data_IF_744368429370
#
_entry.id   IF_744368429370
#
_cell.length_a   1.000
_cell.length_b   1.000
_cell.length_c   1.000
_cell.angle_alpha   90.00
_cell.angle_beta   90.00
_cell.angle_gamma   90.00
#
_symmetry.space_group_name_H-M   'P 1'
#
loop_
_entity.id
_entity.type
_entity.pdbx_description
1 polymer ?
#
# COMPACT_ATOMS: atom_id res chain seq x y z
N UNK A 1 -49.85 39.31 30.26
CA UNK A 1 -49.37 40.95 30.07
C UNK A 1 -47.79 40.80 31.20
N UNK A 2 -46.53 40.44 30.67
CA UNK A 2 -45.53 40.74 31.40
C UNK A 2 -44.62 41.72 30.35
N UNK A 3 -44.85 42.78 30.13
CA UNK A 3 -43.98 43.61 29.25
C UNK A 3 -42.65 43.46 30.05
N UNK A 4 -41.90 42.45 29.41
CA UNK A 4 -40.78 42.56 29.75
C UNK A 4 -39.77 43.71 29.69
N UNK A 5 -39.46 44.08 31.11
CA UNK A 5 -38.95 44.96 31.73
C UNK A 5 -37.12 45.37 30.82
N UNK A 6 -36.69 44.80 30.34
CA UNK A 6 -36.03 44.66 29.37
C UNK A 6 -36.10 45.57 27.67
N UNK A 7 -37.42 44.78 27.37
CA UNK A 7 -37.77 45.36 26.27
C UNK A 7 -38.21 47.26 26.37
N UNK A 8 -38.77 47.62 27.42
CA UNK A 8 -38.70 48.77 27.51
C UNK A 8 -37.49 49.64 27.66
N UNK A 9 -36.37 49.05 28.72
CA UNK A 9 -34.97 49.81 28.68
C UNK A 9 -34.39 50.09 27.35
N UNK A 10 -34.56 48.97 26.29
CA UNK A 10 -33.47 49.15 25.16
C UNK A 10 -34.26 50.18 24.09
N UNK A 11 -35.80 50.00 24.32
CA UNK A 11 -36.87 51.40 23.51
C UNK A 11 -36.07 52.65 24.36
N UNK A 12 -36.10 53.36 25.57
CA UNK A 12 -35.54 54.22 25.98
C UNK A 12 -33.96 54.98 25.64
N UNK A 13 -33.24 53.83 25.29
CA UNK A 13 -32.07 53.91 24.58
C UNK A 13 -31.51 54.27 23.30
N UNK A 14 -32.40 53.92 22.48
CA UNK A 14 -33.05 54.05 21.20
C UNK A 14 -32.19 53.01 20.25
N UNK A 15 -31.82 52.02 20.94
CA UNK A 15 -31.21 51.17 20.45
C UNK A 15 -31.92 49.71 19.91
N UNK A 16 -33.38 49.97 19.86
CA UNK A 16 -34.44 49.16 19.44
C UNK A 16 -34.45 48.57 18.01
N UNK A 17 -34.26 50.30 17.24
CA UNK A 17 -34.15 49.98 15.76
C UNK A 17 -32.59 49.69 15.43
N UNK A 18 -31.63 49.48 16.28
CA UNK A 18 -30.32 49.08 16.11
C UNK A 18 -29.96 47.59 16.23
N UNK A 19 -31.05 46.79 17.25
CA UNK A 19 -30.96 45.36 17.23
C UNK A 19 -31.96 45.02 16.42
N UNK A 20 -32.77 45.82 15.74
CA UNK A 20 -33.94 45.10 15.06
C UNK A 20 -32.95 44.88 13.29
N UNK A 21 -31.99 45.99 12.96
CA UNK A 21 -31.41 46.26 12.01
C UNK A 21 -30.23 44.94 12.37
N UNK A 22 -29.77 45.01 12.80
CA UNK A 22 -28.39 43.94 13.18
C UNK A 22 -29.49 42.46 13.48
N UNK A 23 -30.47 42.22 14.03
CA UNK A 23 -30.95 40.85 14.04
C UNK A 23 -31.08 40.31 12.34
N UNK A 24 -32.09 41.29 11.47
CA UNK A 24 -32.10 41.21 10.21
C UNK A 24 -30.88 40.83 9.38
N UNK A 25 -29.77 41.51 9.69
CA UNK A 25 -28.96 41.33 8.53
C UNK A 25 -28.24 39.64 8.89
N UNK A 26 -28.11 39.62 10.00
CA UNK A 26 -27.39 38.31 11.06
C UNK A 26 -28.25 37.53 10.33
N UNK A 27 -29.97 37.02 10.16
CA UNK A 27 -30.45 36.19 9.63
C UNK A 27 -30.60 36.28 8.27
N UNK A 28 -30.49 37.73 7.42
CA UNK A 28 -30.23 37.29 6.11
C UNK A 28 -28.88 36.95 5.10
N UNK A 29 -27.49 36.94 6.23
CA UNK A 29 -26.25 36.54 5.87
C UNK A 29 -26.61 35.00 6.35
N UNK A 30 -27.14 34.55 7.60
CA UNK A 30 -27.33 33.10 7.84
C UNK A 30 -27.67 32.53 6.72
N UNK A 31 -29.16 33.00 6.34
CA UNK A 31 -29.85 32.55 5.00
C UNK A 31 -28.89 32.26 3.73
N UNK A 32 -28.25 33.37 3.34
CA UNK A 32 -27.55 33.47 2.41
C UNK A 32 -26.69 32.25 2.55
N UNK A 33 -25.99 32.23 3.26
CA UNK A 33 -25.06 31.46 3.71
C UNK A 33 -25.10 29.69 3.74
N UNK A 34 -26.47 29.44 4.04
CA UNK A 34 -26.50 28.24 4.62
C UNK A 34 -27.29 28.01 2.83
N UNK A 35 -27.94 28.71 2.15
CA UNK A 35 -28.40 28.23 0.62
C UNK A 35 -27.48 28.37 -0.46
N UNK A 36 -25.98 28.55 -0.65
CA UNK A 36 -25.14 28.67 -0.79
C UNK A 36 -24.52 27.57 -0.88
N UNK A 37 -24.51 26.67 0.44
CA UNK A 37 -24.13 25.20 0.67
C UNK A 37 -25.24 24.38 0.25
N UNK A 38 -26.36 24.53 0.15
CA UNK A 38 -27.31 23.80 -0.48
C UNK A 38 -28.36 23.45 1.25
N UNK A 39 -28.32 24.43 2.07
CA UNK A 39 -28.88 24.16 3.31
C UNK A 39 -29.96 25.14 3.32
N UNK A 40 -31.43 24.65 3.29
CA UNK A 40 -32.65 25.17 2.84
C UNK A 40 -32.84 25.22 4.38
N UNK A 41 -32.92 26.68 4.49
CA UNK A 41 -33.17 27.87 5.66
C UNK A 41 -34.46 28.55 5.75
N UNK A 42 -35.52 28.81 4.08
CA UNK A 42 -36.04 29.50 4.00
C UNK A 42 -37.32 29.95 4.65
N UNK A 43 -37.59 28.66 5.75
CA UNK A 43 -39.16 28.75 6.61
C UNK A 43 -38.46 29.54 7.73
N UNK A 44 -37.61 29.54 7.88
CA UNK A 44 -37.32 30.68 9.37
C UNK A 44 -36.80 32.23 9.15
N UNK A 45 -36.15 32.35 7.96
CA UNK A 45 -35.53 34.09 7.64
C UNK A 45 -36.60 34.99 6.91
N UNK A 46 -37.26 33.91 5.97
CA UNK A 46 -38.41 35.13 5.16
C UNK A 46 -39.37 35.58 5.52
N UNK A 47 -40.57 35.11 6.73
CA UNK A 47 -41.18 36.20 7.61
C UNK A 47 -40.92 37.11 8.25
N UNK A 48 -39.86 36.86 8.59
CA UNK A 48 -38.94 38.17 9.22
C UNK A 48 -38.83 39.82 8.43
N UNK A 49 -37.62 39.02 7.37
CA UNK A 49 -37.45 40.00 6.31
C UNK A 49 -38.43 40.70 5.64
N UNK A 50 -39.15 40.37 5.40
CA UNK A 50 -40.61 40.79 4.62
C UNK A 50 -41.55 41.64 5.59
N UNK A 51 -41.37 41.83 7.07
CA UNK A 51 -41.62 42.69 7.63
C UNK A 51 -40.83 44.31 8.12
N UNK A 52 -39.21 43.71 7.88
CA UNK A 52 -38.17 44.66 8.35
C UNK A 52 -38.59 45.70 7.09
N UNK A 53 -38.45 45.32 5.75
CA UNK A 53 -38.38 45.94 4.59
C UNK A 53 -39.94 46.86 4.35
N UNK A 54 -41.15 46.80 4.68
CA UNK A 54 -41.77 47.30 4.72
C UNK A 54 -41.59 49.01 5.54
N UNK A 55 -40.84 48.72 6.94
CA UNK A 55 -40.79 50.01 7.41
C UNK A 55 -39.87 50.88 7.14
N UNK A 56 -39.04 50.89 6.29
CA UNK A 56 -38.00 51.39 6.35
C UNK A 56 -37.33 52.43 5.19
N UNK A 57 -36.61 53.21 5.32
CA UNK A 57 -36.10 54.26 4.36
C UNK A 57 -35.17 53.65 3.22
N UNK A 58 -35.25 53.85 2.27
CA UNK A 58 -34.14 53.36 1.12
C UNK A 58 -32.85 53.82 0.74
N UNK A 59 -32.30 54.67 2.03
CA UNK A 59 -30.73 54.40 2.01
C UNK A 59 -30.60 53.45 3.43
N UNK A 60 -31.58 53.04 4.40
CA UNK A 60 -31.33 52.64 5.49
C UNK A 60 -30.97 50.76 5.12
N UNK A 61 -31.72 50.87 3.87
CA UNK A 61 -32.28 49.07 3.37
C UNK A 61 -30.86 49.06 2.37
N UNK A 62 -30.52 50.04 1.33
CA UNK A 62 -29.21 50.08 1.05
C UNK A 62 -28.22 49.80 1.60
N UNK A 63 -27.75 50.66 2.46
CA UNK A 63 -26.78 50.21 3.77
C UNK A 63 -26.77 48.89 4.03
N UNK A 64 -27.59 48.17 4.35
CA UNK A 64 -28.20 46.75 5.19
C UNK A 64 -27.81 45.86 3.86
N UNK A 65 -28.26 46.14 3.10
CA UNK A 65 -28.18 45.23 1.54
C UNK A 65 -26.71 45.12 1.18
N UNK A 66 -25.78 46.24 1.76
CA UNK A 66 -24.31 46.37 1.14
C UNK A 66 -23.64 45.54 2.25
N UNK A 67 -23.95 45.84 3.66
CA UNK A 67 -23.52 44.38 4.63
C UNK A 67 -23.60 43.42 4.36
N UNK A 68 -25.11 43.03 4.48
CA UNK A 68 -25.29 41.36 4.38
C UNK A 68 -24.49 40.95 3.08
N UNK A 69 -24.29 42.03 1.96
CA UNK A 69 -23.77 41.06 0.90
C UNK A 69 -22.59 40.70 0.76
N UNK A 70 -21.79 41.94 1.39
CA UNK A 70 -20.27 41.88 1.70
C UNK A 70 -20.13 40.79 2.91
N UNK A 71 -20.38 41.00 3.68
CA UNK A 71 -20.44 39.50 4.94
C UNK A 71 -20.82 38.61 4.04
N UNK A 72 -21.80 38.03 3.73
CA UNK A 72 -22.44 36.98 3.55
C UNK A 72 -20.80 36.11 2.35
N UNK A 73 -20.42 37.30 1.59
CA UNK A 73 -19.38 36.36 0.81
C UNK A 73 -18.09 36.55 1.59
N UNK A 74 -17.89 37.07 1.97
CA UNK A 74 -16.53 36.69 3.57
C UNK A 74 -16.99 35.49 3.85
N UNK A 75 -17.60 35.23 4.34
CA UNK A 75 -17.70 33.81 5.24
C UNK A 75 -17.89 32.63 3.91
N UNK A 76 -18.42 32.90 2.84
CA UNK A 76 -18.36 31.93 1.77
C UNK A 76 -16.86 31.53 1.56
N UNK A 77 -16.28 32.54 1.24
CA UNK A 77 -15.02 32.73 0.85
C UNK A 77 -14.44 31.68 1.69
N UNK A 78 -14.43 32.20 3.19
CA UNK A 78 -13.37 31.84 3.88
C UNK A 78 -13.84 30.06 4.20
N UNK A 79 -14.87 29.92 4.45
CA UNK A 79 -15.58 28.38 4.31
C UNK A 79 -15.22 27.31 2.97
N UNK A 80 -15.51 28.05 2.07
CA UNK A 80 -14.64 27.37 0.69
C UNK A 80 -12.99 27.34 0.69
N UNK A 81 -12.55 28.30 1.05
CA UNK A 81 -10.85 28.10 1.58
C UNK A 81 -10.82 26.89 2.15
N UNK A 82 -10.99 27.25 3.43
CA UNK A 82 -10.96 25.75 4.54
C UNK A 82 -11.46 24.32 4.04
N UNK A 83 -12.73 24.50 3.14
CA UNK A 83 -13.22 23.32 2.26
C UNK A 83 -12.07 22.84 1.57
N UNK A 84 -11.79 23.54 0.89
CA UNK A 84 -10.74 23.46 -0.03
C UNK A 84 -9.38 22.76 0.38
N UNK A 85 -8.92 23.25 1.81
CA UNK A 85 -7.66 22.56 2.40
C UNK A 85 -8.01 21.47 2.86
N UNK A 86 -9.12 21.83 3.22
CA UNK A 86 -9.57 19.90 4.09
C UNK A 86 -9.96 18.59 3.16
N UNK A 87 -10.43 18.95 2.11
CA UNK A 87 -10.08 18.41 0.82
C UNK A 87 -8.98 17.87 0.46
N UNK A 88 -7.63 18.80 0.10
CA UNK A 88 -6.33 18.53 -0.22
C UNK A 88 -6.08 17.81 1.13
N UNK A 89 -5.99 18.02 2.40
CA UNK A 89 -5.56 17.38 3.23
C UNK A 89 -5.95 15.72 3.39
N UNK A 90 -6.93 15.87 3.26
CA UNK A 90 -7.89 14.39 2.84
C UNK A 90 -6.96 13.71 1.71
N UNK A 91 -6.94 14.57 0.50
CA UNK A 91 -6.77 13.42 -0.48
C UNK A 91 -5.25 13.00 -0.15
N UNK A 92 -4.57 13.62 0.64
CA UNK A 92 -2.89 13.83 0.73
C UNK A 92 -2.71 12.48 2.01
N UNK A 93 -3.57 12.69 2.79
CA UNK A 93 -3.54 11.60 3.52
C UNK A 93 -4.17 10.91 3.47
N UNK A 94 -4.96 10.11 2.45
CA UNK A 94 -5.32 8.96 1.41
C UNK A 94 -4.13 8.59 0.74
N UNK A 95 -3.16 9.00 -0.02
CA UNK A 95 -2.37 9.01 -0.70
C UNK A 95 -1.07 8.42 0.04
N UNK A 96 -0.80 9.10 0.94
CA UNK A 96 0.21 8.61 1.82
C UNK A 96 -0.24 7.24 2.45
N UNK A 97 -1.24 6.98 3.49
CA UNK A 97 -1.53 5.64 3.87
C UNK A 97 -1.47 4.67 2.71
N UNK A 98 -1.91 4.78 1.26
CA UNK A 98 -2.13 4.14 0.27
C UNK A 98 -0.57 3.60 -0.08
N UNK A 99 0.52 4.75 -0.10
CA UNK A 99 1.64 4.74 -0.19
C UNK A 99 2.55 4.27 0.80
N UNK A 100 1.98 4.15 2.42
CA UNK A 100 2.27 3.39 3.74
C UNK A 100 2.19 2.01 3.21
N UNK A 101 0.64 1.58 2.66
CA UNK A 101 0.77 -0.01 2.44
C UNK A 101 1.04 -0.73 1.75
N UNK A 102 1.12 0.37 0.28
CA UNK A 102 2.14 -0.58 -0.62
C UNK A 102 3.75 -0.59 -0.28
N UNK A 103 4.00 0.21 0.62
CA UNK A 103 5.35 0.08 0.87
C UNK A 103 5.83 -0.86 2.28
N UNK A 104 4.92 -1.03 2.83
CA UNK A 104 4.69 -2.25 4.02
C UNK A 104 4.54 -3.55 3.46
N UNK A 105 3.64 -3.27 2.21
CA UNK A 105 3.21 -5.00 1.94
C UNK A 105 4.64 -5.40 0.89
N UNK A 106 5.04 -4.42 0.42
CA UNK A 106 6.54 -4.63 -0.07
C UNK A 106 7.98 -5.23 0.53
N UNK A 107 7.68 -4.85 1.85
CA UNK A 107 8.81 -4.97 2.86
C UNK A 107 8.24 -6.48 3.27
N UNK A 108 6.80 -6.78 2.85
CA UNK A 108 6.42 -7.94 4.03
C UNK A 108 6.81 -9.01 3.26
N UNK A 109 6.52 -9.02 1.51
CA UNK A 109 7.17 -9.68 0.09
C UNK A 109 7.94 -10.02 0.03
N UNK A 110 9.20 -8.90 0.47
CA UNK A 110 10.66 -9.00 0.20
C UNK A 110 11.09 -9.94 1.32
N UNK A 111 10.65 -9.96 2.40
CA UNK A 111 10.86 -10.76 4.03
C UNK A 111 10.77 -12.33 3.52
N UNK A 112 9.13 -12.38 3.04
CA UNK A 112 9.10 -13.63 2.80
C UNK A 112 9.81 -13.98 1.65
N UNK A 113 10.00 -13.60 0.48
CA UNK A 113 10.93 -13.97 -0.57
C UNK A 113 12.64 -14.45 0.16
N UNK A 114 12.63 -13.87 0.95
CA UNK A 114 14.43 -13.96 1.89
C UNK A 114 14.10 -14.90 2.85
N UNK A 115 13.01 -15.29 3.49
CA UNK A 115 13.12 -16.33 4.06
C UNK A 115 12.81 -17.54 3.75
N UNK A 116 12.02 -17.79 2.06
CA UNK A 116 11.67 -19.14 1.36
C UNK A 116 13.16 -19.39 0.88
N UNK A 117 14.37 -18.37 0.30
CA UNK A 117 15.45 -18.63 0.04
C UNK A 117 16.47 -18.80 0.43
N UNK A 118 16.39 -18.04 2.06
CA UNK A 118 17.25 -19.11 3.12
C UNK A 118 17.22 -20.79 3.33
N UNK A 119 15.07 -20.76 3.50
CA UNK A 119 15.31 -21.94 3.67
C UNK A 119 15.61 -22.90 2.25
N UNK A 120 15.31 -22.35 0.90
CA UNK A 120 15.88 -23.31 -0.13
C UNK A 120 17.80 -23.22 0.17
N UNK A 121 17.89 -22.86 0.50
CA UNK A 121 19.48 -23.48 0.75
C UNK A 121 19.95 -23.77 2.34
N UNK A 122 19.44 -23.14 3.04
CA UNK A 122 20.03 -23.90 4.66
C UNK A 122 18.71 -24.82 5.21
N UNK A 123 17.22 -25.09 4.60
CA UNK A 123 16.70 -26.17 4.75
C UNK A 123 17.10 -27.39 4.89
N UNK A 124 16.32 -27.91 5.92
CA UNK A 124 16.41 -29.74 5.30
C UNK A 124 15.51 -30.69 4.11
N UNK A 125 14.72 -29.49 4.38
CA UNK A 125 13.55 -30.54 3.26
C UNK A 125 13.92 -29.89 2.06
N UNK A 126 13.59 -31.05 1.13
CA UNK A 126 13.89 -30.74 -0.14
C UNK A 126 12.97 -29.56 -1.19
N UNK A 127 13.53 -28.75 -1.78
CA UNK A 127 12.99 -27.51 -2.26
C UNK A 127 13.22 -27.13 -3.60
N UNK A 128 12.42 -26.88 -4.92
CA UNK A 128 12.50 -25.88 -5.88
C UNK A 128 12.04 -24.70 -5.41
N UNK A 129 13.48 -23.48 -6.49
CA UNK A 129 12.93 -22.15 -6.64
C UNK A 129 12.91 -21.75 -7.88
N UNK A 130 12.37 -21.06 -8.24
CA UNK A 130 11.99 -19.83 -9.77
C UNK A 130 12.54 -18.68 -9.75
N UNK A 131 13.70 -18.01 -10.40
CA UNK A 131 14.52 -17.35 -10.13
C UNK A 131 14.37 -16.41 -11.50
N UNK A 132 13.63 -15.09 -11.50
CA UNK A 132 13.54 -14.10 -12.85
C UNK A 132 14.43 -13.19 -13.14
N UNK A 133 14.71 -12.83 -13.97
CA UNK A 133 15.18 -11.62 -14.08
C UNK A 133 14.81 -10.22 -13.40
N UNK A 134 14.98 -8.96 -13.18
CA UNK A 134 14.03 -7.72 -12.62
C UNK A 134 14.41 -6.99 -13.98
N UNK A 135 12.93 -6.69 -14.05
CA UNK A 135 12.53 -6.52 -15.62
C UNK A 135 13.23 -4.45 -15.58
N UNK A 136 13.83 -3.78 -13.75
CA UNK A 136 14.07 -2.96 -13.74
C UNK A 136 15.30 -2.47 -14.16
N UNK A 137 16.01 -3.78 -14.57
CA UNK A 137 18.07 -2.97 -14.70
C UNK A 137 18.20 -2.85 -16.04
N UNK A 138 19.28 -2.32 -16.61
CA UNK A 138 19.77 -2.35 -17.63
C UNK A 138 19.91 -3.63 -17.89
N UNK A 139 19.54 -5.03 -18.09
CA UNK A 139 20.10 -5.94 -18.02
C UNK A 139 19.56 -6.39 -19.33
N UNK A 140 20.31 -6.89 -20.25
CA UNK A 140 20.58 -6.51 -21.83
C UNK A 140 21.01 -8.15 -22.70
N UNK A 141 20.50 -9.10 -21.89
CA UNK A 141 20.28 -10.49 -22.35
C UNK A 141 19.39 -11.35 -21.80
N UNK A 142 18.36 -10.28 -21.41
CA UNK A 142 16.91 -11.26 -21.23
C UNK A 142 16.70 -11.76 -22.74
N UNK A 143 15.56 -13.44 -22.31
CA UNK A 143 15.28 -13.97 -23.48
C UNK A 143 16.70 -14.83 -24.39
N UNK A 144 17.69 -14.48 -24.15
CA UNK A 144 19.16 -14.60 -24.51
C UNK A 144 19.18 -16.04 -23.89
N UNK A 145 19.85 -17.06 -25.57
CA UNK A 145 20.31 -17.61 -24.73
C UNK A 145 21.37 -18.14 -24.43
N UNK A 146 21.83 -19.08 -23.66
CA UNK A 146 22.81 -19.29 -22.68
C UNK A 146 24.64 -19.11 -23.77
N UNK A 147 24.65 -19.68 -24.53
CA UNK A 147 25.93 -19.17 -25.49
C UNK A 147 25.70 -17.76 -26.13
N UNK A 148 24.36 -17.70 -26.60
CA UNK A 148 24.30 -16.58 -27.23
C UNK A 148 24.85 -14.71 -26.31
N UNK A 149 24.38 -14.88 -24.87
CA UNK A 149 25.17 -14.27 -24.18
C UNK A 149 26.39 -14.67 -23.62
N UNK A 150 26.72 -15.59 -23.50
CA UNK A 150 28.62 -15.15 -23.01
C UNK A 150 29.32 -15.15 -24.88
N UNK A 151 28.47 -14.90 -25.70
CA UNK A 151 29.17 -14.54 -26.97
C UNK A 151 29.11 -13.14 -27.12
N UNK A 152 28.19 -12.52 -26.34
CA UNK A 152 28.04 -10.88 -26.45
C UNK A 152 28.73 -10.56 -25.16
N UNK A 153 29.62 -11.48 -24.37
CA UNK A 153 30.03 -10.82 -22.99
C UNK A 153 29.56 -11.04 -22.03
N UNK A 154 28.17 -11.49 -22.03
CA UNK A 154 27.63 -11.25 -20.85
C UNK A 154 27.73 -12.74 -19.74
N UNK A 155 28.00 -12.70 -18.81
CA UNK A 155 27.88 -14.08 -17.81
C UNK A 155 26.46 -13.48 -17.04
N UNK A 156 25.76 -14.81 -16.61
CA UNK A 156 24.84 -15.39 -15.87
C UNK A 156 25.16 -15.11 -14.17
N UNK A 157 24.62 -13.67 -13.87
CA UNK A 157 25.08 -13.67 -12.41
C UNK A 157 23.76 -13.67 -11.39
N UNK A 158 24.25 -14.25 -10.52
CA UNK A 158 22.73 -14.61 -9.05
C UNK A 158 22.36 -13.26 -8.83
N UNK A 159 22.91 -11.81 -9.15
CA UNK A 159 22.64 -10.78 -8.89
C UNK A 159 21.60 -10.22 -9.34
N UNK A 160 21.58 -10.66 -10.95
CA UNK A 160 20.74 -9.84 -11.79
C UNK A 160 19.23 -10.71 -11.29
N UNK A 161 19.13 -11.75 -11.06
CA UNK A 161 17.61 -12.17 -10.51
C UNK A 161 17.05 -12.33 -8.87
N UNK A 162 16.05 -12.44 -9.07
CA UNK A 162 15.02 -12.47 -7.95
C UNK A 162 14.48 -13.88 -8.01
N UNK A 163 14.31 -14.49 -7.00
CA UNK A 163 13.70 -15.10 -6.39
C UNK A 163 12.11 -15.13 -7.09
N UNK A 164 11.02 -15.54 -7.53
CA UNK A 164 9.62 -15.62 -7.50
C UNK A 164 8.68 -16.64 -7.31
N UNK A 165 9.14 -17.47 -6.69
CA UNK A 165 8.53 -18.70 -6.15
C UNK A 165 9.56 -19.90 -5.56
N UNK A 166 8.93 -20.61 -4.28
CA UNK A 166 10.12 -21.14 -3.54
C UNK A 166 8.31 -22.88 -3.73
N UNK A 167 8.82 -23.66 -3.46
CA UNK A 167 8.36 -24.55 -3.05
C UNK A 167 8.83 -26.08 -3.01
N UNK A 168 8.01 -27.08 -2.11
CA UNK A 168 8.87 -28.16 -1.75
C UNK A 168 9.18 -29.01 -3.32
N UNK A 169 9.95 -30.00 -3.51
CA UNK A 169 10.00 -30.37 -4.55
C UNK A 169 10.64 -31.90 -3.49
N UNK A 170 9.67 -32.71 -4.62
CA UNK A 170 10.15 -34.20 -4.84
C UNK A 170 10.64 -35.10 -5.84
N UNK A 171 11.69 -36.31 -5.45
CA UNK A 171 12.44 -37.04 -6.21
C UNK A 171 11.92 -36.81 -7.33
N UNK A 172 10.66 -37.30 -7.61
CA UNK A 172 9.37 -37.35 -9.22
C UNK A 172 9.20 -36.69 -9.68
N UNK A 173 9.64 -35.27 -9.49
CA UNK A 173 9.27 -34.18 -10.42
C UNK A 173 11.11 -33.51 -11.30
N UNK A 174 10.85 -33.58 -12.42
CA UNK A 174 11.73 -33.14 -13.33
C UNK A 174 12.02 -31.54 -13.62
N UNK A 175 12.46 -31.27 -14.47
CA UNK A 175 12.90 -29.97 -14.73
C UNK A 175 12.22 -29.49 -15.85
N UNK A 176 11.61 -30.55 -16.75
CA UNK A 176 10.46 -30.75 -17.54
C UNK A 176 9.30 -30.61 -16.82
N UNK A 177 9.02 -31.07 -15.67
CA UNK A 177 7.51 -31.15 -15.13
C UNK A 177 7.37 -29.66 -14.80
N UNK A 178 8.55 -29.17 -13.99
CA UNK A 178 8.44 -27.54 -13.49
C UNK A 178 7.75 -26.94 -14.62
N UNK A 179 8.97 -26.78 -15.42
CA UNK A 179 8.77 -25.83 -16.98
C UNK A 179 6.93 -25.90 -17.69
N UNK A 180 6.36 -27.50 -18.15
CA UNK A 180 5.39 -27.23 -17.98
C UNK A 180 4.39 -27.05 -17.28
N UNK A 181 4.21 -27.00 -15.87
CA UNK A 181 3.48 -26.75 -14.85
C UNK A 181 3.57 -25.22 -14.63
N UNK A 182 4.37 -24.68 -15.05
CA UNK A 182 4.27 -23.49 -14.83
C UNK A 182 4.49 -21.94 -16.01
N UNK A 183 3.87 -23.60 -17.37
CA UNK A 183 3.25 -23.05 -18.89
C UNK A 183 2.12 -23.14 -18.48
N UNK A 184 1.65 -24.26 -18.99
CA UNK A 184 0.28 -24.41 -18.92
C UNK A 184 -0.44 -24.75 -17.62
N UNK A 185 -0.49 -25.13 -16.23
CA UNK A 185 -1.06 -25.35 -14.93
C UNK A 185 -0.40 -24.09 -14.27
N UNK A 186 -0.03 -23.22 -14.19
CA UNK A 186 0.07 -22.33 -13.37
C UNK A 186 -0.76 -22.20 -11.66
N UNK A 187 0.54 -22.24 -11.44
CA UNK A 187 -0.03 -22.43 -9.53
C UNK A 187 -0.92 -20.48 -9.15
N UNK A 188 -2.04 -20.52 -8.33
CA UNK A 188 -2.47 -19.09 -8.13
C UNK A 188 -1.55 -19.06 -7.00
N UNK A 189 -0.39 -18.93 -6.29
CA UNK A 189 0.71 -18.30 -5.82
C UNK A 189 1.76 -17.69 -6.40
N UNK A 190 1.88 -18.42 -8.05
CA UNK A 190 2.88 -18.25 -8.38
C UNK A 190 2.72 -16.28 -9.28
N UNK A 191 3.49 -15.23 -8.70
CA UNK A 191 2.87 -13.97 -9.37
C UNK A 191 4.19 -14.06 -10.46
N UNK A 192 5.04 -14.64 -10.67
CA UNK A 192 6.00 -14.11 -11.74
C UNK A 192 5.62 -14.32 -13.27
N UNK A 193 6.55 -14.58 -14.46
CA UNK A 193 6.18 -14.22 -15.46
C UNK A 193 6.15 -15.94 -15.81
N UNK A 194 5.22 -16.37 -17.11
CA UNK A 194 5.71 -18.00 -17.40
C UNK A 194 7.33 -18.12 -17.76
N UNK A 195 7.33 -19.23 -17.49
CA UNK A 195 9.15 -19.69 -18.04
C UNK A 195 9.86 -20.11 -19.05
N UNK A 196 10.45 -19.31 -19.35
CA UNK A 196 10.99 -18.54 -20.87
C UNK A 196 12.51 -18.67 -20.67
N UNK A 197 13.00 -18.79 -21.74
CA UNK A 197 14.33 -18.55 -22.04
C UNK A 197 15.02 -17.12 -20.69
N UNK A 198 16.10 -17.71 -20.31
CA UNK A 198 16.37 -16.65 -19.26
C UNK A 198 16.38 -16.65 -17.79
N UNK A 199 15.52 -17.45 -17.87
CA UNK A 199 14.99 -17.97 -16.12
C UNK A 199 15.62 -19.03 -15.72
N UNK A 200 15.63 -19.11 -14.63
CA UNK A 200 16.60 -19.89 -13.55
C UNK A 200 15.72 -20.45 -12.82
N UNK A 201 16.15 -22.44 -12.83
CA UNK A 201 15.63 -23.04 -11.61
C UNK A 201 16.60 -23.77 -10.49
N UNK A 202 16.22 -23.80 -9.64
CA UNK A 202 17.26 -23.86 -8.71
C UNK A 202 16.64 -25.31 -7.62
N UNK A 203 17.33 -26.65 -7.63
CA UNK A 203 16.81 -27.61 -7.06
C UNK A 203 17.64 -27.89 -6.05
N UNK A 204 17.40 -27.52 -4.57
CA UNK A 204 17.86 -28.45 -3.82
C UNK A 204 17.58 -29.85 -3.39
N UNK A 205 18.17 -30.76 -3.64
CA UNK A 205 18.18 -32.09 -3.47
C UNK A 205 19.38 -32.61 -2.24
N UNK A 206 18.22 -33.44 -1.67
CA UNK A 206 19.56 -33.52 0.35
C UNK A 206 20.71 -33.40 0.24
N UNK A 207 21.43 -33.74 -1.15
CA UNK A 207 22.55 -33.76 -0.44
C UNK A 207 23.24 -32.66 -1.56
N UNK A 208 22.68 -31.98 -2.67
CA UNK A 208 23.55 -30.95 -3.66
C UNK A 208 22.42 -30.16 -3.97
N UNK A 209 22.21 -28.97 -3.95
CA UNK A 209 21.51 -27.66 -4.46
C UNK A 209 22.03 -27.43 -6.32
N UNK A 210 21.73 -27.41 -6.96
CA UNK A 210 21.99 -27.73 -8.20
C UNK A 210 20.93 -26.37 -8.93
N UNK A 211 21.77 -25.07 -9.71
CA UNK A 211 21.10 -24.07 -10.79
C UNK A 211 20.71 -24.57 -12.15
N UNK A 212 19.80 -24.27 -13.02
CA UNK A 212 19.74 -24.98 -14.08
C UNK A 212 19.09 -23.44 -15.04
N UNK A 213 19.56 -23.05 -15.59
CA UNK A 213 19.18 -21.67 -16.91
C UNK A 213 18.37 -22.46 -17.31
N UNK A 214 17.02 -21.69 -18.17
CA UNK A 214 16.26 -22.18 -19.34
C UNK A 214 16.85 -21.71 -20.46
N UNK A 215 17.38 -22.49 -21.33
CA UNK A 215 17.93 -22.28 -22.65
C UNK A 215 16.84 -22.45 -23.41
N UNK A 216 16.85 -22.24 -24.95
CA UNK A 216 16.02 -22.19 -26.16
C UNK A 216 15.77 -24.05 -26.22
N UNK A 217 16.59 -24.78 -25.76
CA UNK A 217 16.33 -26.26 -25.58
C UNK A 217 17.24 -26.40 -24.60
N UNK A 218 16.03 -27.08 -24.12
CA UNK A 218 16.67 -27.58 -22.67
C UNK A 218 17.04 -26.68 -21.65
N UNK A 219 18.02 -27.21 -20.62
CA UNK A 219 18.50 -26.50 -19.19
C UNK A 219 20.10 -27.04 -19.37
N UNK A 220 20.77 -25.60 -19.05
CA UNK A 220 22.09 -25.49 -18.64
C UNK A 220 22.23 -25.12 -17.44
N UNK A 221 23.08 -26.40 -17.07
CA UNK A 221 24.16 -26.08 -15.31
C UNK A 221 24.75 -24.93 -14.83
N UNK A 222 23.94 -24.14 -14.12
CA UNK A 222 25.00 -22.91 -13.73
C UNK A 222 25.77 -23.08 -12.46
N UNK A 223 26.95 -23.46 -12.27
CA UNK A 223 27.56 -24.26 -10.75
C UNK A 223 27.58 -22.88 -10.45
N UNK A 224 28.86 -21.81 -10.85
CA UNK A 224 28.42 -20.58 -10.12
C UNK A 224 27.22 -20.04 -9.09
N UNK A 225 25.77 -20.40 -9.58
CA UNK A 225 24.75 -19.63 -9.16
C UNK A 225 24.25 -19.32 -7.75
N UNK A 226 24.54 -20.97 -7.57
CA UNK A 226 24.17 -21.47 -5.59
C UNK A 226 25.24 -20.68 -5.05
N UNK A 227 26.25 -20.31 -4.98
CA UNK A 227 27.20 -19.82 -4.47
C UNK A 227 27.04 -18.19 -4.54
N UNK A 228 27.17 -18.08 -5.78
CA UNK A 228 26.52 -16.00 -5.22
C UNK A 228 25.66 -15.61 -4.83
N UNK A 229 24.38 -16.89 -5.18
CA UNK A 229 23.32 -16.19 -4.04
C UNK A 229 23.49 -16.49 -2.82
N UNK A 230 24.08 -17.48 -2.33
CA UNK A 230 24.51 -17.94 -0.46
C UNK A 230 25.46 -16.72 -0.06
N UNK A 231 25.88 -16.28 -0.80
CA UNK A 231 27.23 -14.71 -0.34
C UNK A 231 26.28 -14.04 -0.37
N UNK A 232 25.02 -13.08 -1.29
CA UNK A 232 24.33 -12.28 -1.35
C UNK A 232 23.32 -12.31 0.32
N UNK A 233 22.86 -14.03 0.48
CA UNK A 233 22.37 -13.73 1.57
C UNK A 233 22.90 -13.78 2.88
N UNK A 234 24.28 -14.12 3.03
CA UNK A 234 25.26 -14.06 4.20
C UNK A 234 25.44 -12.45 4.50
N UNK A 235 25.89 -11.49 3.36
CA UNK A 235 26.24 -10.53 3.18
C UNK A 235 24.82 -9.37 3.54
N UNK A 236 23.90 -9.73 3.37
CA UNK A 236 22.42 -9.12 3.70
C UNK A 236 22.31 -9.06 5.01
N UNK A 237 22.86 -7.71 5.39
CA UNK A 237 22.38 -7.47 6.56
C UNK A 237 21.48 -7.57 8.25
N UNK A 238 20.23 -7.74 7.51
CA UNK A 238 19.00 -8.33 7.84
C UNK A 238 18.80 -9.87 7.59
N UNK A 239 18.94 -11.02 8.17
CA UNK A 239 18.61 -12.03 8.40
C UNK A 239 17.05 -12.16 8.49
N UNK A 240 16.40 -12.63 7.72
CA UNK A 240 15.13 -13.25 7.88
C UNK A 240 14.91 -14.38 8.43
N UNK A 241 14.72 -14.49 9.60
CA UNK A 241 14.42 -16.00 9.79
C UNK A 241 13.20 -16.71 9.26
N UNK A 242 12.77 -17.68 8.90
CA UNK A 242 11.52 -18.87 9.42
C UNK A 242 10.74 -18.50 10.38
N UNK A 243 9.91 -18.49 10.86
CA UNK A 243 9.17 -19.02 12.07
C UNK A 243 9.76 -19.91 12.92
N UNK A 244 9.79 -20.05 13.90
CA UNK A 244 10.26 -21.43 14.46
C UNK A 244 8.58 -21.86 14.93
N UNK A 245 8.94 -23.64 14.12
CA UNK A 245 7.85 -24.15 14.42
C UNK A 245 7.31 -24.92 16.36
N UNK A 246 6.88 -23.87 16.87
CA UNK A 246 6.87 -24.34 18.50
C UNK A 246 5.86 -25.75 19.17
N UNK A 247 5.38 -26.52 18.04
CA UNK A 247 4.96 -27.77 18.49
C UNK A 247 5.90 -28.87 18.70
N UNK A 248 5.57 -30.18 18.87
CA UNK A 248 6.55 -31.41 18.50
C UNK A 248 6.42 -32.27 17.27
N UNK A 249 7.54 -33.04 17.21
CA UNK A 249 7.75 -33.81 15.89
C UNK A 249 5.98 -34.34 15.49
N UNK A 250 5.41 -35.44 16.73
CA UNK A 250 3.93 -35.53 16.48
C UNK A 250 2.89 -34.25 15.98
N UNK A 251 2.70 -33.20 16.76
CA UNK A 251 1.75 -32.65 15.92
C UNK A 251 2.21 -32.06 14.57
N UNK A 252 3.56 -31.70 13.98
CA UNK A 252 3.67 -31.42 12.82
C UNK A 252 3.72 -32.80 11.76
N UNK A 253 3.92 -34.00 12.27
CA UNK A 253 3.20 -35.26 11.71
C UNK A 253 1.47 -34.64 11.42
N UNK A 254 0.90 -34.83 12.47
CA UNK A 254 -0.90 -34.17 12.17
C UNK A 254 -1.43 -33.26 11.43
N UNK A 255 -0.32 -31.87 11.77
CA UNK A 255 -0.89 -31.09 10.88
C UNK A 255 -0.27 -31.61 9.22
N UNK A 256 0.52 -32.08 8.65
CA UNK A 256 1.23 -32.71 7.59
C UNK A 256 2.41 -31.22 7.27
N UNK A 257 3.40 -30.69 8.66
CA UNK A 257 3.99 -29.65 7.95
C UNK A 257 5.29 -30.16 9.17
N UNK A 258 5.70 -31.61 8.71
CA UNK A 258 6.85 -32.40 9.16
C UNK A 258 7.93 -31.01 8.57
N UNK A 259 8.01 -30.65 7.71
CA UNK A 259 9.08 -30.29 6.91
C UNK A 259 9.30 -28.40 7.82
N UNK A 260 8.50 -27.91 8.20
CA UNK A 260 8.79 -26.63 8.68
C UNK A 260 9.20 -27.10 10.36
N UNK A 261 8.92 -28.16 11.25
CA UNK A 261 9.54 -28.74 12.42
C UNK A 261 10.91 -28.90 11.72
N UNK A 262 11.34 -29.59 10.87
CA UNK A 262 12.43 -29.84 11.07
C UNK A 262 13.44 -28.86 10.06
N UNK A 263 13.29 -27.70 9.39
CA UNK A 263 13.89 -26.76 9.09
C UNK A 263 14.24 -25.73 10.17
N UNK A 264 13.02 -25.59 10.87
CA UNK A 264 13.32 -24.96 12.47
C UNK A 264 14.21 -25.37 13.30
N UNK A 265 14.49 -26.51 13.10
CA UNK A 265 15.15 -27.13 14.48
C UNK A 265 16.96 -27.01 13.65
N UNK A 266 17.22 -27.56 12.84
CA UNK A 266 18.68 -27.32 11.90
C UNK A 266 18.66 -25.57 12.59
N UNK A 267 17.95 -24.81 11.57
CA UNK A 267 18.36 -23.46 11.82
C UNK A 267 18.60 -23.27 12.93
N UNK A 268 18.02 -23.31 14.22
CA UNK A 268 18.13 -22.82 15.27
C UNK A 268 19.46 -23.55 15.86
N UNK A 269 19.61 -24.72 15.64
CA UNK A 269 21.00 -25.69 15.85
C UNK A 269 22.44 -24.20 15.43
N UNK A 270 22.14 -24.61 14.06
CA UNK A 270 23.24 -23.65 13.27
C UNK A 270 23.31 -21.88 13.85
N UNK A 271 21.89 -21.18 14.23
CA UNK A 271 22.33 -20.17 14.74
C UNK A 271 23.24 -20.01 16.31
N UNK A 272 23.01 -21.41 16.86
CA UNK A 272 23.29 -21.31 18.56
C UNK A 272 25.22 -21.76 17.95
N UNK A 273 25.45 -22.74 16.91
CA UNK A 273 27.11 -22.58 16.58
C UNK A 273 27.97 -21.32 16.13
N UNK A 274 27.01 -20.31 15.88
CA UNK A 274 27.63 -19.50 15.06
C UNK A 274 27.75 -18.46 16.09
N UNK A 275 27.17 -18.88 17.27
CA UNK A 275 27.26 -17.83 18.54
C UNK A 275 28.29 -18.30 19.81
N UNK A 276 28.33 -19.36 19.44
CA UNK A 276 29.73 -20.13 20.67
C UNK A 276 30.85 -20.20 20.13
#
# INVERSE_FOLDING_TARGET
>A
MENNLKDQHYKNMGIKPQMETLTFEAESIAYIVCNHFGLDTSEYSFTYIASWCESRDMKALKASMDTIRKTSAEIIGNIEEQMHELERENTMQYEEKEASATRQEKLEQDSAEMIDETLLFHGESGRFAIYQMDTGGEHTYQFMGFESAKKLGYTIEGKDYRMVYAAPWTPTITLEDIFERFNINRPNDFHGHSLSVSDVIVINRTAETKAYYVDSFGFEELPDFVQQRMEMLENNHTRAYPPVYKGTLAQAMEERDVDAYLDSRKLNIDCKKAIE
#
